data_IF_498429286128
#
_entry.id   IF_498429286128
#
_cell.length_a   1.000
_cell.length_b   1.000
_cell.length_c   1.000
_cell.angle_alpha   90.00
_cell.angle_beta   90.00
_cell.angle_gamma   90.00
#
_symmetry.space_group_name_H-M   'P 1'
#
loop_
_entity.id
_entity.type
_entity.pdbx_description
1 polymer ?
#
# COMPACT_ATOMS: atom_id res chain seq x y z
N UNK A 1 -1.44 25.51 -28.05
CA UNK A 1 -1.15 25.98 -27.09
C UNK A 1 -1.75 26.73 -26.39
N UNK A 2 -2.53 27.79 -27.05
CA UNK A 2 -3.92 28.40 -26.59
C UNK A 2 -4.90 27.21 -25.76
N UNK A 3 -5.63 26.77 -26.94
CA UNK A 3 -6.72 25.59 -26.52
C UNK A 3 -6.26 24.75 -25.86
N UNK A 4 -4.79 23.94 -25.99
CA UNK A 4 -4.27 23.23 -24.91
C UNK A 4 -4.30 23.60 -23.27
N UNK A 5 -3.66 24.50 -23.05
CA UNK A 5 -3.88 25.26 -22.12
C UNK A 5 -5.09 25.80 -21.64
N UNK A 6 -6.36 26.06 -22.20
CA UNK A 6 -7.13 26.41 -22.00
C UNK A 6 -7.87 24.61 -20.93
N UNK A 7 -7.75 23.96 -22.07
CA UNK A 7 -8.58 22.34 -21.81
C UNK A 7 -8.07 22.09 -20.68
N UNK A 8 -6.67 22.43 -20.32
CA UNK A 8 -5.91 21.35 -19.40
C UNK A 8 -6.38 22.56 -17.65
N UNK A 9 -6.65 23.98 -17.86
CA UNK A 9 -7.00 24.50 -17.16
C UNK A 9 -8.67 24.55 -16.41
N UNK A 10 -9.29 24.12 -17.60
CA UNK A 10 -10.69 23.89 -17.73
C UNK A 10 -10.86 22.33 -16.82
N UNK A 11 -9.96 21.39 -16.86
CA UNK A 11 -10.05 20.01 -16.42
C UNK A 11 -9.64 20.37 -14.76
N UNK A 12 -8.50 21.02 -14.29
CA UNK A 12 -8.42 21.03 -13.29
C UNK A 12 -8.93 22.04 -12.37
N UNK A 13 -9.67 23.25 -13.20
CA UNK A 13 -10.94 23.56 -12.38
C UNK A 13 -12.04 23.34 -12.10
N UNK A 14 -12.67 22.10 -12.85
CA UNK A 14 -13.73 21.49 -12.78
C UNK A 14 -13.92 20.20 -12.40
N UNK A 15 -12.32 19.26 -12.43
CA UNK A 15 -12.49 18.52 -11.30
C UNK A 15 -11.53 18.90 -9.81
N UNK A 16 -10.61 19.59 -9.85
CA UNK A 16 -9.94 19.94 -8.63
C UNK A 16 -9.80 20.86 -7.88
N UNK A 17 -9.56 22.41 -8.48
CA UNK A 17 -9.80 23.65 -7.79
C UNK A 17 -11.06 24.38 -7.54
N UNK A 18 -11.84 24.28 -8.44
CA UNK A 18 -13.35 24.63 -7.99
C UNK A 18 -12.97 26.38 -7.52
N UNK A 19 -12.01 26.78 -8.07
CA UNK A 19 -12.02 28.36 -7.59
C UNK A 19 -13.02 29.22 -8.76
N UNK A 20 -13.60 30.42 -7.36
CA UNK A 20 -14.88 30.77 -8.03
C UNK A 20 -14.18 31.59 -9.13
N UNK A 21 -13.28 32.08 -8.58
CA UNK A 21 -12.36 33.34 -9.74
C UNK A 21 -12.49 32.87 -11.33
N UNK A 22 -12.23 31.38 -11.59
CA UNK A 22 -12.13 31.27 -12.80
C UNK A 22 -13.64 30.19 -13.33
N UNK A 23 -14.44 30.67 -12.57
CA UNK A 23 -15.67 30.35 -13.38
C UNK A 23 -16.29 30.82 -14.67
N UNK A 24 -15.36 32.36 -14.94
CA UNK A 24 -15.98 33.46 -16.12
C UNK A 24 -14.75 32.46 -17.32
N UNK A 25 -15.25 32.51 -18.61
CA UNK A 25 -14.78 31.94 -19.22
C UNK A 25 -13.27 33.25 -19.85
N UNK A 26 -14.35 34.60 -19.24
CA UNK A 26 -12.75 35.79 -20.02
C UNK A 26 -11.76 35.81 -18.56
N UNK A 27 -12.13 35.48 -17.64
CA UNK A 27 -11.08 34.98 -16.08
C UNK A 27 -10.42 34.05 -17.11
N UNK A 28 -10.50 32.69 -17.40
CA UNK A 28 -9.78 31.42 -17.85
C UNK A 28 -8.79 31.82 -18.63
N UNK A 29 -9.36 33.22 -19.81
CA UNK A 29 -8.51 33.50 -20.89
C UNK A 29 -7.26 34.58 -20.71
N UNK A 30 -7.73 35.41 -19.58
CA UNK A 30 -6.75 36.00 -19.06
C UNK A 30 -5.20 35.37 -18.56
N UNK A 31 -5.84 34.26 -17.67
CA UNK A 31 -4.74 33.30 -17.00
C UNK A 31 -4.61 32.10 -17.65
N UNK A 32 -4.93 32.20 -18.98
CA UNK A 32 -4.30 31.63 -20.05
C UNK A 32 -3.20 32.19 -20.59
N UNK A 33 -3.39 33.44 -21.14
CA UNK A 33 -2.89 34.25 -21.92
C UNK A 33 -1.39 34.33 -20.54
N UNK A 34 -1.36 34.71 -19.45
CA UNK A 34 -0.69 34.89 -18.56
C UNK A 34 0.18 33.51 -18.77
N UNK A 35 0.15 31.65 -18.81
CA UNK A 35 0.58 30.59 -19.06
C UNK A 35 1.52 30.65 -20.22
N UNK A 36 1.27 31.46 -21.44
CA UNK A 36 1.54 31.66 -22.96
C UNK A 36 2.88 32.61 -22.50
N UNK A 37 2.91 33.81 -21.81
CA UNK A 37 3.77 34.69 -21.84
C UNK A 37 4.75 34.26 -20.76
N UNK A 38 4.73 33.29 -19.72
CA UNK A 38 5.57 31.99 -18.82
C UNK A 38 6.21 31.29 -19.92
N UNK A 39 5.16 30.80 -20.79
CA UNK A 39 5.97 29.68 -21.44
C UNK A 39 7.14 30.19 -22.67
N UNK A 40 6.84 31.31 -22.58
CA UNK A 40 7.69 32.52 -23.53
C UNK A 40 8.83 32.28 -23.30
N UNK A 41 8.81 32.28 -22.01
CA UNK A 41 10.05 33.13 -20.98
C UNK A 41 10.92 31.99 -20.70
N UNK A 42 10.08 30.93 -20.37
CA UNK A 42 11.10 29.32 -20.02
C UNK A 42 11.71 29.31 -21.34
N UNK A 43 10.66 28.94 -22.23
CA UNK A 43 11.51 28.35 -23.44
C UNK A 43 12.61 29.48 -24.17
N UNK A 44 12.57 30.72 -23.81
CA UNK A 44 13.99 31.60 -23.90
C UNK A 44 15.22 31.25 -23.30
N UNK A 45 14.51 30.97 -21.87
CA UNK A 45 15.85 30.75 -20.93
C UNK A 45 16.42 29.27 -21.34
N UNK A 46 15.18 28.31 -21.41
CA UNK A 46 16.21 27.07 -22.27
C UNK A 46 16.85 27.16 -23.41
N UNK A 47 16.38 28.11 -24.41
CA UNK A 47 17.35 27.83 -25.57
C UNK A 47 18.24 28.50 -25.42
N UNK A 48 18.59 29.59 -24.60
CA UNK A 48 19.58 30.47 -23.88
C UNK A 48 20.51 29.28 -23.60
N UNK A 49 20.44 29.06 -22.72
CA UNK A 49 20.84 27.89 -22.26
C UNK A 49 22.05 26.79 -22.90
N UNK A 50 20.74 26.41 -24.18
CA UNK A 50 21.14 25.19 -24.78
C UNK A 50 22.01 25.71 -26.02
N UNK A 51 21.74 26.94 -26.57
CA UNK A 51 22.64 27.64 -27.95
C UNK A 51 23.03 28.98 -27.88
N UNK A 52 23.45 29.34 -26.24
CA UNK A 52 23.62 30.51 -25.98
C UNK A 52 25.20 30.90 -26.71
N UNK A 53 25.60 30.29 -27.53
CA UNK A 53 26.91 30.35 -28.47
C UNK A 53 27.01 30.34 -29.64
N UNK A 54 27.32 31.16 -31.02
CA UNK A 54 27.44 31.10 -32.20
C UNK A 54 27.28 29.56 -33.07
N UNK A 55 26.28 29.18 -33.30
CA UNK A 55 26.49 27.40 -33.69
C UNK A 55 25.83 27.46 -35.29
N UNK A 56 26.56 26.99 -36.51
CA UNK A 56 25.75 26.84 -37.52
C UNK A 56 25.00 25.51 -37.66
N UNK A 57 23.54 25.86 -37.05
CA UNK A 57 22.51 25.07 -37.49
C UNK A 57 21.68 25.00 -38.40
N UNK A 58 21.57 24.42 -39.13
CA UNK A 58 20.78 24.22 -40.16
C UNK A 58 19.32 25.01 -40.04
N UNK A 59 18.56 25.24 -41.10
CA UNK A 59 17.47 26.21 -40.93
C UNK A 59 16.19 25.32 -40.33
N UNK A 60 15.75 23.92 -40.91
CA UNK A 60 15.10 22.21 -40.21
C UNK A 60 15.75 22.20 -38.43
N UNK A 61 17.12 21.99 -38.67
CA UNK A 61 17.19 21.86 -36.92
C UNK A 61 16.59 22.96 -36.61
N UNK A 62 16.77 24.46 -36.58
CA UNK A 62 16.64 25.48 -36.29
C UNK A 62 15.09 25.69 -35.92
N UNK A 63 14.03 24.83 -36.65
CA UNK A 63 12.58 25.20 -36.00
C UNK A 63 12.25 23.70 -35.31
N UNK A 64 13.20 22.42 -36.03
CA UNK A 64 12.85 21.24 -34.66
C UNK A 64 13.35 21.65 -33.25
N UNK A 65 14.59 22.57 -33.17
CA UNK A 65 14.68 22.76 -31.42
C UNK A 65 14.10 23.59 -31.19
N UNK A 66 13.57 25.00 -31.74
CA UNK A 66 12.40 25.60 -30.95
C UNK A 66 11.19 25.01 -30.59
N UNK A 67 10.58 24.51 -31.45
CA UNK A 67 9.42 23.26 -31.18
C UNK A 67 9.66 22.86 -29.71
N UNK A 68 10.57 21.93 -29.33
CA UNK A 68 10.83 20.62 -28.87
C UNK A 68 10.97 21.63 -27.66
N UNK A 69 11.78 23.13 -27.46
CA UNK A 69 11.97 23.79 -26.50
C UNK A 69 10.47 24.72 -25.62
N UNK A 70 9.98 25.33 -26.80
CA UNK A 70 8.82 25.32 -26.84
C UNK A 70 7.42 24.05 -26.01
N UNK A 71 7.80 22.78 -26.44
CA UNK A 71 7.40 21.66 -25.70
C UNK A 71 7.64 21.63 -24.09
N UNK A 72 8.93 21.79 -24.27
CA UNK A 72 9.87 21.37 -22.53
C UNK A 72 9.29 22.43 -21.88
N UNK A 73 9.17 23.71 -22.16
CA UNK A 73 8.41 24.96 -21.49
C UNK A 73 6.91 24.61 -21.17
N UNK A 74 6.50 24.45 -21.61
CA UNK A 74 5.02 23.62 -22.15
C UNK A 74 4.67 23.14 -20.84
N UNK A 75 5.63 22.42 -21.03
CA UNK A 75 5.26 20.83 -19.83
C UNK A 75 5.62 21.55 -18.48
N UNK A 76 7.02 22.42 -18.35
CA UNK A 76 6.99 22.92 -17.16
C UNK A 76 6.12 24.13 -16.36
N UNK A 77 5.62 24.94 -17.60
CA UNK A 77 4.57 26.08 -17.21
C UNK A 77 3.24 24.97 -16.52
N UNK A 78 2.74 23.52 -17.02
CA UNK A 78 1.94 22.93 -16.61
C UNK A 78 2.38 22.47 -15.33
N UNK A 79 3.48 21.82 -15.10
CA UNK A 79 3.73 21.44 -13.68
C UNK A 79 3.36 22.07 -12.79
N UNK A 80 4.32 23.43 -12.85
CA UNK A 80 4.99 24.53 -11.85
C UNK A 80 3.38 25.38 -11.79
N UNK A 81 2.84 25.73 -12.57
CA UNK A 81 1.55 27.30 -13.06
C UNK A 81 0.25 26.24 -12.70
N UNK A 82 -0.14 25.19 -13.40
CA UNK A 82 -1.08 24.32 -13.06
C UNK A 82 -1.53 23.03 -11.69
N UNK A 83 -0.33 22.48 -12.02
CA UNK A 83 -0.64 21.24 -11.28
C UNK A 83 0.07 21.92 -9.87
N UNK A 84 0.99 22.51 -9.34
CA UNK A 84 1.83 22.93 -8.79
C UNK A 84 0.94 24.06 -8.12
N UNK A 85 -0.42 24.72 -8.28
CA UNK A 85 -1.76 25.08 -7.80
C UNK A 85 -2.77 24.33 -6.80
N UNK A 86 -2.50 23.01 -7.59
CA UNK A 86 -3.65 21.95 -6.81
C UNK A 86 -3.30 21.96 -5.60
N UNK A 87 -4.64 21.97 -4.32
CA UNK A 87 -4.05 21.46 -2.91
C UNK A 87 -3.72 20.52 -3.00
N UNK A 88 -2.40 19.81 -2.54
CA UNK A 88 -1.50 17.96 -2.49
C UNK A 88 -3.07 17.02 -2.02
N UNK A 89 -4.49 17.19 -1.11
CA UNK A 89 -4.53 16.37 -0.92
C UNK A 89 -5.97 15.72 -1.88
N UNK A 90 -6.21 16.95 -2.51
CA UNK A 90 -7.62 17.03 -3.42
C UNK A 90 -7.60 15.94 -4.63
N UNK A 91 -6.76 15.72 -5.12
CA UNK A 91 -6.54 14.77 -6.42
C UNK A 91 -6.59 13.97 -5.40
N UNK A 92 -5.93 13.20 -4.20
CA UNK A 92 -6.04 12.10 -3.40
C UNK A 92 -7.01 11.53 -2.76
N UNK A 93 -7.82 12.40 -2.64
CA UNK A 93 -9.40 12.49 -1.97
C UNK A 93 -10.41 12.56 -3.73
N UNK A 94 -10.19 13.25 -4.35
CA UNK A 94 -10.97 12.91 -5.12
C UNK A 94 -10.67 11.37 -5.95
N UNK A 95 -9.50 11.07 -6.13
CA UNK A 95 -8.88 9.68 -6.69
C UNK A 95 -9.89 8.31 -5.45
N UNK A 96 -9.56 8.76 -4.32
CA UNK A 96 -10.02 7.76 -3.15
C UNK A 96 -11.42 8.22 -2.59
N UNK A 97 -12.61 8.99 -3.23
CA UNK A 97 -13.94 9.36 -2.80
C UNK A 97 -14.48 8.10 -2.24
N UNK A 98 -14.61 7.06 -2.85
CA UNK A 98 -15.53 5.76 -2.32
C UNK A 98 -14.94 5.29 -1.30
N UNK A 99 -13.73 4.88 -1.47
CA UNK A 99 -12.91 4.67 -0.04
C UNK A 99 -13.46 5.21 1.28
N UNK A 100 -13.10 6.78 1.30
CA UNK A 100 -13.40 7.86 2.40
C UNK A 100 -14.59 7.31 2.59
N UNK A 101 -15.91 8.00 1.89
CA UNK A 101 -17.08 7.78 2.22
C UNK A 101 -17.46 6.24 3.02
N UNK A 102 -17.08 4.69 2.12
CA UNK A 102 -17.21 4.08 3.08
C UNK A 102 -16.69 3.77 4.17
N UNK A 103 -15.76 4.39 4.33
CA UNK A 103 -14.48 4.34 6.06
C UNK A 103 -15.44 5.00 7.05
N UNK A 104 -16.80 6.07 6.64
CA UNK A 104 -17.15 6.81 7.50
C UNK A 104 -18.37 5.93 8.47
N UNK A 105 -18.71 5.17 7.56
CA UNK A 105 -19.77 4.28 8.13
C UNK A 105 -19.04 2.51 8.31
N UNK A 106 -17.90 2.27 7.84
CA UNK A 106 -17.26 1.17 8.33
C UNK A 106 -16.40 1.42 9.60
N UNK A 107 -16.35 0.46 10.68
CA UNK A 107 -15.13 0.69 11.66
C UNK A 107 -14.34 -0.03 11.18
N UNK A 108 -13.01 0.71 11.70
CA UNK A 108 -12.05 0.34 11.53
C UNK A 108 -11.40 -0.71 12.28
N UNK A 109 -10.68 -2.10 11.82
CA UNK A 109 -10.82 -3.44 12.41
C UNK A 109 -9.55 -2.92 13.97
N UNK A 110 -9.80 -3.57 14.68
CA UNK A 110 -8.79 -3.18 16.43
C UNK A 110 -7.96 -4.85 16.11
N UNK A 111 -6.84 -4.55 15.44
CA UNK A 111 -6.02 -5.53 14.87
C UNK A 111 -5.60 -7.18 16.66
N UNK A 112 -5.78 -6.30 17.66
CA UNK A 112 -5.68 -7.37 19.02
C UNK A 112 -7.00 -8.28 19.39
N UNK A 113 -8.32 -7.55 18.80
CA UNK A 113 -9.10 -8.75 18.30
C UNK A 113 -9.83 -9.14 17.41
N UNK A 114 -9.03 -9.06 16.26
CA UNK A 114 -9.11 -9.86 15.32
C UNK A 114 -9.03 -11.43 15.34
N UNK A 115 -10.22 -12.20 14.87
CA UNK A 115 -9.96 -14.02 14.91
C UNK A 115 -8.98 -13.96 14.26
N UNK A 116 -7.87 -14.31 15.04
CA UNK A 116 -6.83 -15.18 14.45
C UNK A 116 -6.68 -16.76 14.40
N UNK A 117 -7.74 -17.44 15.24
CA UNK A 117 -7.50 -18.83 15.96
C UNK A 117 -7.92 -19.87 14.45
N UNK A 118 -8.29 -21.09 14.45
CA UNK A 118 -8.49 -22.00 13.73
C UNK A 118 -9.71 -21.70 12.74
N UNK A 119 -10.72 -20.92 12.84
CA UNK A 119 -11.56 -20.50 12.64
C UNK A 119 -11.04 -19.64 10.89
N UNK A 120 -10.33 -18.71 11.07
CA UNK A 120 -9.71 -17.50 10.34
C UNK A 120 -9.11 -18.65 9.09
N UNK A 121 -8.25 -19.83 9.89
CA UNK A 121 -7.64 -20.54 8.33
C UNK A 121 -7.86 -21.67 8.26
N UNK A 122 -9.42 -22.31 8.12
CA UNK A 122 -10.36 -22.84 8.28
C UNK A 122 -10.51 -23.18 6.27
N UNK A 123 -10.09 -21.96 5.68
CA UNK A 123 -10.53 -22.16 4.20
C UNK A 123 -9.11 -22.39 4.06
N UNK A 124 -8.35 -22.61 4.36
CA UNK A 124 -6.44 -22.99 3.90
C UNK A 124 -6.87 -24.68 3.92
N UNK A 125 -7.70 -25.18 4.51
CA UNK A 125 -7.72 -26.57 4.86
C UNK A 125 -8.70 -27.03 4.31
N UNK A 126 -9.84 -26.13 3.49
CA UNK A 126 -11.01 -26.57 2.93
C UNK A 126 -10.22 -26.72 1.17
N UNK A 127 -9.21 -25.55 0.80
CA UNK A 127 -8.25 -25.21 -0.32
C UNK A 127 -7.59 -26.72 -0.67
N UNK A 128 -6.77 -27.10 0.22
CA UNK A 128 -6.05 -28.10 0.46
C UNK A 128 -6.95 -29.01 0.27
N UNK A 129 -7.72 -29.15 0.71
CA UNK A 129 -8.78 -30.62 0.32
C UNK A 129 -9.10 -30.93 -0.85
N UNK A 130 -9.52 -29.99 -1.24
CA UNK A 130 -9.96 -29.77 -3.03
C UNK A 130 -8.51 -30.09 -3.94
N UNK A 131 -7.88 -29.64 -3.63
CA UNK A 131 -6.35 -29.74 -4.33
C UNK A 131 -5.77 -31.35 -3.81
N UNK A 132 -6.07 -32.09 -3.23
CA UNK A 132 -6.11 -33.29 -2.36
C UNK A 132 -4.35 -33.11 -1.83
N UNK A 133 -4.16 -31.99 -1.09
CA UNK A 133 -2.35 -31.06 -0.89
C UNK A 133 -2.17 -31.62 0.97
N UNK A 134 -1.88 -31.86 1.33
CA UNK A 134 -1.82 -32.49 3.38
C UNK A 134 -1.11 -30.82 3.30
N UNK A 135 -2.50 -30.39 4.22
CA UNK A 135 -2.26 -29.05 5.09
C UNK A 135 -2.58 -29.49 6.71
N UNK A 136 -1.85 -28.89 7.62
CA UNK A 136 -2.56 -29.00 9.09
C UNK A 136 -1.75 -28.00 9.79
N UNK A 137 -2.70 -27.79 11.12
CA UNK A 137 -1.88 -27.04 12.04
C UNK A 137 -0.40 -27.50 12.47
N UNK A 138 0.42 -26.23 12.82
CA UNK A 138 1.59 -26.86 13.66
C UNK A 138 1.87 -27.91 14.68
N UNK A 139 2.32 -28.81 14.32
CA UNK A 139 2.42 -30.15 15.55
C UNK A 139 3.12 -30.31 16.65
N UNK A 140 4.56 -29.50 16.35
CA UNK A 140 5.25 -30.06 17.09
C UNK A 140 5.83 -27.96 17.57
N UNK A 141 4.46 -27.14 18.16
CA UNK A 141 5.02 -25.61 18.30
C UNK A 141 6.25 -25.27 18.81
N UNK A 142 6.59 -26.05 19.93
CA UNK A 142 7.60 -25.50 20.69
C UNK A 142 8.71 -25.50 20.31
N UNK A 143 9.57 -26.28 19.08
CA UNK A 143 10.42 -26.37 17.81
C UNK A 143 10.49 -26.52 16.67
N UNK A 144 9.56 -26.43 16.22
CA UNK A 144 8.84 -26.40 14.62
C UNK A 144 9.80 -27.39 13.86
N UNK A 145 10.03 -28.56 14.34
CA UNK A 145 10.75 -29.32 13.81
C UNK A 145 10.09 -30.35 12.82
N UNK A 146 10.80 -30.27 11.48
CA UNK A 146 10.67 -30.84 10.14
C UNK A 146 10.11 -29.81 9.65
N UNK A 147 9.80 -28.71 10.23
CA UNK A 147 9.13 -27.39 8.56
C UNK A 147 10.30 -26.06 9.17
N UNK A 148 11.13 -25.93 8.39
CA UNK A 148 12.27 -25.20 7.98
C UNK A 148 12.55 -24.72 6.70
N UNK A 149 12.18 -22.91 6.26
CA UNK A 149 11.74 -22.02 7.56
C UNK A 149 10.55 -22.25 7.63
N UNK A 150 9.89 -21.99 8.92
CA UNK A 150 8.41 -22.21 9.10
C UNK A 150 7.79 -20.75 7.84
N UNK A 151 8.45 -19.79 8.04
CA UNK A 151 7.67 -18.68 7.42
C UNK A 151 7.62 -18.63 6.13
N UNK A 152 8.12 -19.60 5.55
CA UNK A 152 8.26 -19.57 3.78
C UNK A 152 7.08 -20.71 3.59
N UNK A 153 6.22 -21.10 4.60
CA UNK A 153 5.13 -22.13 4.44
C UNK A 153 4.37 -22.14 5.30
N UNK A 154 4.23 -21.02 6.29
CA UNK A 154 3.07 -20.47 7.05
C UNK A 154 2.12 -19.64 5.91
N UNK A 155 0.79 -20.37 6.57
CA UNK A 155 -0.53 -19.63 5.39
C UNK A 155 -1.47 -18.41 6.89
N UNK A 156 -1.33 -17.23 5.78
CA UNK A 156 -2.04 -16.23 7.20
C UNK A 156 -3.49 -16.32 7.16
N UNK A 157 -3.22 -16.02 8.01
CA UNK A 157 -5.33 -15.46 9.00
C UNK A 157 -5.82 -14.99 7.96
N UNK A 158 -7.13 -15.66 7.92
CA UNK A 158 -8.04 -14.72 7.12
C UNK A 158 -8.25 -12.98 7.71
N UNK A 159 -8.27 -12.27 7.36
CA UNK A 159 -8.39 -10.91 8.12
C UNK A 159 -9.56 -10.21 7.23
N UNK A 160 -10.28 -9.74 7.86
CA UNK A 160 -11.50 -9.26 7.49
C UNK A 160 -11.98 -7.59 7.18
N UNK A 161 -10.31 -7.12 6.10
CA UNK A 161 -9.61 -5.99 5.85
C UNK A 161 -11.23 -5.42 5.20
N UNK A 162 -11.12 -3.85 5.73
CA UNK A 162 -12.26 -2.86 5.32
C UNK A 162 -11.64 -1.89 4.73
N UNK A 163 -12.44 -1.10 4.28
CA UNK A 163 -12.40 0.55 3.33
C UNK A 163 -11.78 1.05 4.38
N UNK A 164 -12.38 1.25 5.82
CA UNK A 164 -11.77 1.95 6.93
C UNK A 164 -10.42 1.61 7.42
N UNK A 165 -9.96 0.40 7.31
CA UNK A 165 -8.66 -0.20 7.41
C UNK A 165 -7.63 0.79 5.73
N UNK A 166 -8.11 0.25 4.74
CA UNK A 166 -7.91 0.63 3.74
C UNK A 166 -7.50 2.35 3.87
N UNK A 167 -8.52 3.45 4.28
CA UNK A 167 -8.22 4.55 4.40
C UNK A 167 -7.41 5.16 5.59
N UNK A 168 -7.21 4.21 7.00
CA UNK A 168 -6.16 4.09 7.91
C UNK A 168 -4.69 3.52 6.57
N UNK A 169 -4.38 3.39 6.07
CA UNK A 169 -3.41 2.99 5.14
C UNK A 169 -3.24 3.80 4.35
N UNK A 170 -3.94 4.48 3.86
CA UNK A 170 -3.85 5.86 2.81
C UNK A 170 -3.26 6.71 3.86
N UNK A 171 -3.83 7.24 4.95
CA UNK A 171 -3.56 8.65 5.96
C UNK A 171 -2.17 8.13 6.37
N UNK A 172 -2.07 7.35 6.69
CA UNK A 172 -0.67 6.98 7.45
C UNK A 172 0.35 6.77 6.14
N UNK A 173 0.48 6.28 4.76
CA UNK A 173 1.34 6.42 3.72
C UNK A 173 1.30 7.91 3.07
N UNK A 174 0.30 8.86 3.68
CA UNK A 174 0.24 10.25 3.64
C UNK A 174 1.52 10.62 4.25
N UNK A 175 1.12 10.58 5.43
CA UNK A 175 1.55 11.02 6.73
C UNK A 175 3.80 10.51 6.56
N UNK A 176 3.93 9.04 6.03
CA UNK A 176 4.81 8.96 5.78
C UNK A 176 5.49 9.56 4.32
N UNK A 177 5.21 9.74 3.35
CA UNK A 177 6.16 10.06 2.34
C UNK A 177 5.03 11.43 1.48
N UNK A 178 4.20 11.92 2.37
CA UNK A 178 3.56 13.27 1.97
C UNK A 178 2.78 12.73 0.74
N UNK A 179 2.23 14.22 0.41
CA UNK A 179 1.97 14.51 -1.28
C UNK A 179 2.38 15.45 -1.97
N UNK A 180 2.65 15.87 -2.91
CA UNK A 180 3.11 16.60 -4.03
C UNK A 180 1.35 17.39 -4.19
N UNK A 181 1.67 18.74 -4.81
CA UNK A 181 0.35 18.92 -5.97
C UNK A 181 0.20 18.03 -7.37
N UNK A 182 -0.92 17.42 -7.18
CA UNK A 182 -1.26 16.45 -8.43
C UNK A 182 -1.35 15.47 -8.23
N UNK A 183 -0.99 14.58 -6.84
CA UNK A 183 -0.25 13.24 -6.62
C UNK A 183 -1.54 13.01 -5.84
N UNK A 184 -1.48 11.59 -5.92
CA UNK A 184 -2.39 10.66 -4.86
C UNK A 184 -1.55 8.59 -4.67
N UNK A 185 -1.41 8.64 -3.43
CA UNK A 185 -1.33 7.52 -3.37
C UNK A 185 -2.22 6.17 -3.37
N UNK A 186 -1.96 5.11 -4.35
CA UNK A 186 -2.52 3.61 -4.17
C UNK A 186 -1.91 2.72 -3.54
N UNK A 187 -2.72 2.01 -2.74
CA UNK A 187 -2.49 0.97 -2.16
C UNK A 187 -3.12 -0.42 -2.95
N UNK A 188 -2.49 -1.32 -3.01
CA UNK A 188 -3.29 -2.76 -3.51
C UNK A 188 -3.65 -2.85 -2.25
N UNK A 189 -5.33 -4.03 -2.48
CA UNK A 189 -5.59 -4.21 -1.10
C UNK A 189 -6.21 -5.07 -1.77
N UNK A 190 -6.81 -6.12 -0.77
CA UNK A 190 -6.54 -6.24 0.66
C UNK A 190 -4.65 -6.88 0.75
N UNK A 191 -4.19 -6.45 1.58
CA UNK A 191 -2.64 -6.50 2.08
C UNK A 191 -2.40 -8.21 2.22
N UNK A 192 -1.11 -8.46 1.65
CA UNK A 192 -0.76 -9.75 1.75
C UNK A 192 -0.14 -9.78 3.42
N UNK A 193 -0.01 -11.03 4.05
CA UNK A 193 0.31 -11.86 5.30
C UNK A 193 1.82 -12.25 5.11
N UNK A 194 3.14 -11.71 6.11
CA UNK A 194 3.97 -12.93 5.82
C UNK A 194 3.80 -12.73 7.78
N UNK A 195 4.45 -14.43 7.79
CA UNK A 195 5.18 -14.77 9.48
C UNK A 195 6.08 -14.28 9.44
N UNK A 196 6.28 -12.90 10.28
CA UNK A 196 7.49 -12.35 10.60
C UNK A 196 8.34 -12.73 11.72
N UNK A 197 7.38 -13.55 12.94
CA UNK A 197 8.14 -14.13 13.93
C UNK A 197 6.99 -15.24 14.04
N UNK A 198 7.56 -16.53 14.53
CA UNK A 198 6.92 -18.04 14.72
C UNK A 198 5.61 -18.10 16.64
N UNK A 199 6.74 -16.84 17.01
CA UNK A 199 6.21 -17.01 18.41
C UNK A 199 6.91 -18.06 19.03
N UNK A 200 6.64 -17.84 20.37
CA UNK A 200 7.34 -18.80 21.44
C UNK A 200 6.33 -19.54 22.55
N UNK A 201 6.22 -21.66 22.58
CA UNK A 201 5.39 -21.83 23.21
C UNK A 201 6.09 -22.97 24.11
N UNK A 202 6.00 -23.42 26.13
CA UNK A 202 6.57 -23.44 26.41
C UNK A 202 5.33 -24.69 27.08
N UNK A 203 5.41 -25.88 27.22
CA UNK A 203 4.88 -26.77 28.68
C UNK A 203 5.47 -26.32 29.81
N UNK A 204 4.72 -26.29 31.47
CA UNK A 204 4.95 -26.49 32.87
C UNK A 204 4.86 -27.56 32.19
N UNK A 205 6.22 -27.62 33.53
CA UNK A 205 6.11 -28.98 34.21
C UNK A 205 5.16 -29.89 35.01
N UNK A 206 5.09 -30.73 34.97
CA UNK A 206 4.11 -31.80 35.43
C UNK A 206 4.89 -31.61 37.08
N UNK A 207 3.27 -30.72 38.31
CA UNK A 207 3.84 -31.34 39.65
C UNK A 207 2.90 -32.10 40.43
N UNK A 208 3.64 -33.32 40.81
CA UNK A 208 3.11 -33.98 41.71
C UNK A 208 2.40 -33.65 42.78
N UNK A 209 1.12 -33.84 43.40
CA UNK A 209 1.32 -33.66 44.93
C UNK A 209 1.95 -34.43 46.28
N UNK A 210 1.95 -34.03 47.81
CA UNK A 210 2.84 -35.05 48.48
C UNK A 210 2.53 -36.20 48.16
N UNK A 211 1.02 -36.33 47.82
CA UNK A 211 0.71 -37.70 48.28
C UNK A 211 1.40 -39.18 46.62
N UNK A 212 2.05 -38.11 46.19
CA UNK A 212 1.91 -38.93 44.45
C UNK A 212 3.68 -38.56 44.49
N UNK A 213 4.16 -37.83 45.29
CA UNK A 213 6.07 -37.62 45.09
C UNK A 213 6.61 -38.79 44.56
N UNK A 214 6.83 -39.91 44.76
CA UNK A 214 7.17 -40.79 44.48
C UNK A 214 6.90 -41.50 43.26
N UNK A 215 5.63 -41.70 42.58
CA UNK A 215 4.89 -42.38 41.84
C UNK A 215 5.21 -42.00 40.32
N UNK A 216 4.91 -43.09 39.54
CA UNK A 216 4.96 -42.60 38.14
C UNK A 216 4.28 -41.64 37.08
N UNK A 217 4.28 -40.75 36.26
CA UNK A 217 3.41 -39.89 36.15
C UNK A 217 2.40 -40.22 35.13
N UNK A 218 2.34 -41.67 34.85
CA UNK A 218 1.48 -42.46 33.95
C UNK A 218 0.40 -42.72 34.93
N UNK A 219 0.23 -42.69 36.49
CA UNK A 219 -0.75 -42.88 37.26
C UNK A 219 -1.42 -42.13 37.72
N UNK A 220 -1.11 -40.61 37.24
CA UNK A 220 -1.48 -39.21 38.17
C UNK A 220 -2.23 -38.90 37.11
N UNK A 221 -2.74 -38.79 36.26
CA UNK A 221 -3.37 -38.11 35.24
C UNK A 221 -4.99 -37.74 35.67
N UNK A 222 -5.41 -38.12 37.04
CA UNK A 222 -6.86 -38.08 37.58
C UNK A 222 -6.85 -37.61 38.58
N UNK A 223 -5.98 -37.19 39.23
CA UNK A 223 -5.65 -36.53 40.59
C UNK A 223 -5.76 -35.29 40.27
N UNK A 224 -6.56 -34.81 40.98
CA UNK A 224 -7.30 -33.47 41.21
C UNK A 224 -6.50 -32.34 42.38
N UNK A 225 -5.38 -32.91 42.85
CA UNK A 225 -4.40 -32.09 43.49
C UNK A 225 -2.86 -32.03 42.35
N UNK A 226 -2.83 -32.65 41.67
CA UNK A 226 -1.12 -32.58 40.66
C UNK A 226 -1.67 -31.90 39.85
N UNK A 227 -1.00 -30.93 39.75
CA UNK A 227 -0.72 -29.96 38.04
C UNK A 227 -0.06 -30.64 36.98
N UNK A 228 -1.44 -30.78 36.57
CA UNK A 228 -0.82 -31.24 34.95
C UNK A 228 -0.23 -30.15 33.93
N UNK A 229 0.93 -31.15 33.41
CA UNK A 229 1.26 -29.59 32.43
C UNK A 229 0.11 -28.92 31.81
N UNK A 230 0.92 -27.61 31.50
CA UNK A 230 -0.14 -26.34 30.88
C UNK A 230 0.69 -25.65 30.02
N UNK A 231 -0.01 -26.18 28.54
CA UNK A 231 0.69 -24.94 27.21
C UNK A 231 0.37 -23.60 28.04
N UNK A 232 1.36 -22.84 27.59
CA UNK A 232 1.88 -21.64 27.96
C UNK A 232 2.29 -20.93 26.61
N UNK A 233 1.38 -20.08 26.02
CA UNK A 233 2.19 -19.10 24.97
C UNK A 233 3.05 -17.93 25.88
N UNK A 234 4.59 -18.10 25.70
CA UNK A 234 4.95 -16.87 25.87
C UNK A 234 5.18 -15.75 24.98
N UNK A 235 5.37 -15.66 23.66
CA UNK A 235 5.41 -15.30 23.04
C UNK A 235 4.09 -15.37 21.90
N UNK A 236 3.59 -14.57 21.47
CA UNK A 236 2.48 -14.81 20.34
C UNK A 236 3.34 -14.62 18.60
N UNK A 237 2.95 -15.41 18.22
CA UNK A 237 3.10 -15.51 16.32
C UNK A 237 2.58 -14.21 16.24
N UNK A 238 3.74 -13.48 14.89
CA UNK A 238 3.10 -11.88 14.46
C UNK A 238 3.23 -12.48 12.47
N UNK A 239 1.90 -11.76 12.31
CA UNK A 239 1.46 -11.96 10.77
C UNK A 239 2.26 -10.35 11.08
N UNK A 240 2.92 -9.64 10.03
CA UNK A 240 3.29 -8.73 9.55
C UNK A 240 2.28 -8.53 7.81
N UNK A 241 1.15 -7.44 7.80
CA UNK A 241 0.81 -7.58 6.45
C UNK A 241 1.35 -6.63 5.71
N UNK A 242 1.60 -6.40 4.16
CA UNK A 242 2.24 -6.02 3.63
C UNK A 242 1.15 -5.76 2.10
N UNK A 243 1.52 -4.44 1.84
CA UNK A 243 0.86 -4.24 0.54
C UNK A 243 1.75 -3.22 -0.32
N UNK A 244 2.19 -3.07 -1.82
CA UNK A 244 2.16 -2.57 -2.70
C UNK A 244 1.63 -1.28 -2.65
N UNK A 245 2.36 -0.23 -2.20
CA UNK A 245 1.92 1.30 -2.17
C UNK A 245 2.64 1.80 -3.62
N UNK A 246 2.16 2.57 -4.43
CA UNK A 246 2.28 3.79 -5.88
C UNK A 246 1.58 4.59 -5.50
N UNK A 247 3.10 5.88 -5.51
CA UNK A 247 2.40 7.19 -5.85
C UNK A 247 2.29 7.64 -7.08
N UNK A 248 1.19 7.70 -7.34
CA UNK A 248 1.22 8.75 -8.68
C UNK A 248 1.15 10.46 -9.03
N UNK A 249 1.17 10.93 -10.33
CA UNK A 249 1.07 11.99 -10.58
C UNK A 249 0.16 12.67 -11.69
N UNK A 250 -0.51 13.56 -11.62
CA UNK A 250 -1.48 13.65 -12.72
C UNK A 250 -0.15 14.14 -13.83
N UNK A 251 -0.70 14.18 -15.21
CA UNK A 251 0.16 14.92 -16.17
C UNK A 251 -0.57 15.33 -17.27
N UNK A 252 -0.41 15.81 -18.34
CA UNK A 252 -1.18 16.42 -19.28
C UNK A 252 -0.37 16.58 -20.73
N UNK A 253 -0.67 15.95 -22.12
CA UNK A 253 -0.33 15.65 -23.03
C UNK A 253 -0.53 16.86 -24.11
N UNK A 254 0.22 16.87 -24.94
CA UNK A 254 -0.10 17.72 -25.97
C UNK A 254 -1.19 18.42 -26.15
N UNK A 255 -2.29 17.52 -26.10
CA UNK A 255 -3.81 17.23 -26.68
C UNK A 255 -4.50 18.03 -24.92
N UNK A 256 -3.91 18.23 -24.09
CA UNK A 256 -4.26 18.49 -22.99
C UNK A 256 -5.37 17.76 -22.17
N UNK A 257 -5.08 16.52 -22.53
CA UNK A 257 -5.82 14.85 -22.01
C UNK A 257 -4.63 14.63 -20.59
N UNK A 258 -5.65 14.36 -20.08
CA UNK A 258 -4.88 14.33 -18.00
C UNK A 258 -4.74 12.42 -18.46
N UNK A 259 -3.66 12.07 -18.04
CA UNK A 259 -2.67 10.46 -18.00
C UNK A 259 -2.44 10.69 -16.37
N UNK A 260 -1.77 9.66 -15.88
CA UNK A 260 -1.24 9.20 -15.14
C UNK A 260 0.28 8.64 -14.78
N UNK A 261 0.73 9.22 -14.17
CA UNK A 261 2.02 8.61 -14.14
C UNK A 261 2.75 8.38 -12.71
N UNK A 262 2.96 7.19 -12.95
CA UNK A 262 4.03 6.95 -11.62
C UNK A 262 5.41 7.47 -11.43
N UNK A 263 4.94 8.12 -9.97
CA UNK A 263 6.42 8.67 -9.84
C UNK A 263 7.43 7.64 -8.69
N UNK A 264 6.64 6.52 -8.20
CA UNK A 264 6.96 5.93 -6.47
C UNK A 264 6.71 4.57 -6.82
N UNK A 265 7.29 4.07 -5.86
CA UNK A 265 6.86 2.04 -5.34
C UNK A 265 7.51 2.04 -4.72
N UNK A 266 6.63 1.53 -3.71
CA UNK A 266 7.42 0.42 -2.43
C UNK A 266 6.27 -0.82 -2.39
N UNK A 267 7.39 -1.94 -2.67
CA UNK A 267 6.15 -3.17 -2.70
C UNK A 267 5.77 -4.19 -1.63
N UNK A 268 6.49 -3.01 -0.31
CA UNK A 268 6.39 -3.34 1.20
C UNK A 268 6.09 -2.59 2.08
N UNK A 269 5.36 -2.34 1.50
CA UNK A 269 4.78 -1.21 2.51
C UNK A 269 4.02 -1.85 3.59
N UNK A 270 4.24 -1.75 4.45
CA UNK A 270 3.67 -2.64 6.07
C UNK A 270 2.28 -1.70 6.44
N UNK A 271 1.43 -2.79 6.71
CA UNK A 271 -0.42 -2.03 6.71
C UNK A 271 -0.33 -2.47 8.15
N UNK A 272 0.12 -3.31 8.67
CA UNK A 272 -0.37 -3.81 10.24
C UNK A 272 0.42 -5.29 10.43
N UNK A 273 0.49 -5.41 11.75
CA UNK A 273 1.07 -6.80 12.99
C UNK A 273 -0.56 -6.78 13.66
N UNK A 274 -0.10 -8.38 13.24
CA UNK A 274 -1.84 -8.81 13.84
C UNK A 274 -0.94 -10.18 14.82
N UNK A 275 -1.20 -10.24 15.78
CA UNK A 275 -0.89 -11.60 16.83
C UNK A 275 -1.76 -12.31 16.70
N UNK A 276 -1.00 -13.80 16.65
CA UNK A 276 -1.24 -15.24 16.71
C UNK A 276 -1.00 -16.07 17.73
N UNK A 277 -2.28 -17.21 18.17
CA UNK A 277 -1.64 -18.14 18.69
C UNK A 277 -0.57 -18.91 17.84
N UNK A 278 0.66 -19.26 18.62
CA UNK A 278 1.70 -20.15 17.43
C UNK A 278 0.77 -21.65 17.39
N UNK A 279 -0.16 -22.50 18.07
CA UNK A 279 -0.59 -23.28 17.55
C UNK A 279 -1.64 -23.22 16.57
N UNK A 280 -2.39 -22.14 16.50
CA UNK A 280 -3.42 -22.27 15.43
C UNK A 280 -2.75 -21.62 13.99
N UNK A 281 -1.12 -21.70 13.76
CA UNK A 281 -0.35 -21.15 12.82
C UNK A 281 -0.87 -22.66 11.52
N UNK A 282 -1.63 -22.63 10.50
CA UNK A 282 -1.44 -23.29 9.09
C UNK A 282 -0.57 -23.43 8.85
N UNK A 283 0.08 -24.89 8.36
CA UNK A 283 1.65 -25.05 7.70
C UNK A 283 1.09 -25.63 6.54
N UNK A 284 1.73 -24.84 5.20
CA UNK A 284 1.65 -25.35 3.76
C UNK A 284 2.00 -26.59 3.57
N UNK A 285 1.98 -27.02 1.86
CA UNK A 285 3.07 -27.89 1.64
C UNK A 285 4.23 -27.17 1.22
N UNK A 286 4.85 -28.29 1.14
CA UNK A 286 6.79 -28.08 1.91
C UNK A 286 7.34 -27.59 0.55
N UNK A 287 6.83 -27.54 -0.73
CA UNK A 287 6.95 -27.03 -2.08
C UNK A 287 6.34 -26.17 -2.39
N UNK A 288 6.68 -24.41 -2.08
CA UNK A 288 6.22 -23.42 -2.63
C UNK A 288 5.50 -23.26 -4.07
N UNK A 289 6.06 -24.11 -5.23
CA UNK A 289 6.43 -24.10 -6.25
C UNK A 289 4.92 -25.14 -6.45
N UNK A 290 4.67 -25.88 -5.37
CA UNK A 290 3.06 -26.14 -6.16
C UNK A 290 1.99 -25.39 -6.48
N UNK A 291 1.45 -25.10 -7.24
CA UNK A 291 0.56 -24.55 -7.80
C UNK A 291 -0.94 -25.02 -7.12
N UNK A 292 -0.81 -24.89 -5.90
CA UNK A 292 -2.68 -24.61 -4.64
C UNK A 292 -3.60 -23.93 -4.86
#
# INVERSE_FOLDING_TARGET
MFDQFMKILETVQNEYLHDPELTDEAARRVVVQGLLDKQELIAASIWDKRFGLPQLISGSDAIRNVRHTLDEAAAEVVETEIIGRIPSRVVHERRHALVYLEAEITPQLDHEQVDTGRTSTAHWLARAAEKHVEVDYASDVPTYTGVDPIEDVALPPDVPWSDADKKAGLERAIGVYGLGPGQWIELEWPPNGSLTYEGFVYWTQFESCEAHAESDETQLENCAECTQPKRVVEEPARWTFYTTMTINAISFDQAGIESSREVYRDNLFEVAVIEQDPGDLVIGPSDPRSLW
#
